data_IF_693499863743
#
_entry.id   IF_693499863743
#
_cell.length_a   1.000
_cell.length_b   1.000
_cell.length_c   1.000
_cell.angle_alpha   90.00
_cell.angle_beta   90.00
_cell.angle_gamma   90.00
#
_symmetry.space_group_name_H-M   'P 1'
#
loop_
_entity.id
_entity.type
_entity.pdbx_description
1 polymer ?
#
# COMPACT_ATOMS: atom_id res chain seq x y z
N UNK A 1 5.05 27.52 -5.82
CA UNK A 1 6.31 27.40 -5.96
C UNK A 1 7.29 26.18 -4.97
N UNK A 2 6.77 26.04 -4.05
CA UNK A 2 7.35 24.62 -3.08
C UNK A 2 7.24 22.91 -4.18
N UNK A 3 5.98 23.66 -4.70
CA UNK A 3 5.53 21.72 -5.29
C UNK A 3 6.49 21.93 -6.66
N UNK A 4 6.65 23.40 -7.28
CA UNK A 4 8.05 22.92 -8.60
C UNK A 4 9.52 22.62 -7.94
N UNK A 5 9.63 22.79 -6.41
CA UNK A 5 10.94 22.59 -6.55
C UNK A 5 11.58 21.26 -6.38
N UNK A 6 10.10 20.41 -5.32
CA UNK A 6 9.89 19.07 -5.60
C UNK A 6 10.08 18.05 -7.11
N UNK A 7 9.26 18.78 -7.77
CA UNK A 7 9.20 18.35 -9.25
C UNK A 7 10.88 18.47 -10.01
N UNK A 8 11.32 19.60 -9.87
CA UNK A 8 13.01 19.70 -10.42
C UNK A 8 14.25 18.98 -9.73
N UNK A 9 13.65 18.25 -8.55
CA UNK A 9 14.92 17.84 -7.69
C UNK A 9 14.32 16.33 -8.38
N UNK A 10 13.31 15.90 -8.09
CA UNK A 10 13.01 14.33 -8.76
C UNK A 10 13.57 14.01 -10.40
N UNK A 11 13.50 14.90 -11.02
CA UNK A 11 13.67 15.35 -12.85
C UNK A 11 15.11 14.82 -12.57
N UNK A 12 16.05 15.86 -11.96
CA UNK A 12 17.41 15.73 -12.04
C UNK A 12 18.22 14.97 -11.52
N UNK A 13 17.72 14.23 -10.83
CA UNK A 13 18.39 12.63 -10.19
C UNK A 13 17.65 11.63 -11.30
N UNK A 14 16.88 11.65 -11.98
CA UNK A 14 16.44 10.60 -12.69
C UNK A 14 16.97 10.98 -14.40
N UNK A 15 17.88 12.13 -14.57
CA UNK A 15 18.30 12.48 -15.80
C UNK A 15 20.14 12.23 -15.36
N UNK A 16 20.35 12.14 -14.13
CA UNK A 16 21.73 11.63 -14.10
C UNK A 16 22.47 10.20 -13.91
N UNK A 17 21.43 9.28 -13.71
CA UNK A 17 21.44 8.05 -13.43
C UNK A 17 21.32 7.19 -14.82
N UNK A 18 20.51 8.16 -15.92
CA UNK A 18 20.79 7.78 -17.48
C UNK A 18 22.18 7.86 -17.91
N UNK A 19 22.97 8.96 -17.95
CA UNK A 19 24.18 9.35 -18.47
C UNK A 19 25.38 8.24 -18.19
N UNK A 20 25.08 7.78 -16.79
CA UNK A 20 26.16 6.46 -16.00
C UNK A 20 25.63 5.03 -16.85
N UNK A 21 24.90 5.08 -17.48
CA UNK A 21 24.69 3.63 -17.94
C UNK A 21 24.86 2.67 -18.82
N UNK A 22 25.21 4.12 -19.89
CA UNK A 22 25.70 4.26 -21.04
C UNK A 22 27.07 3.87 -21.08
N UNK A 23 28.08 3.85 -20.34
CA UNK A 23 29.34 3.95 -20.15
C UNK A 23 30.09 2.15 -20.18
N UNK A 24 29.18 1.51 -19.46
CA UNK A 24 29.23 0.04 -19.32
C UNK A 24 29.72 -0.71 -20.00
N UNK A 25 28.29 -0.47 -20.86
CA UNK A 25 28.25 -1.53 -22.14
C UNK A 25 29.42 -1.33 -23.20
N UNK A 26 30.27 -1.23 -23.18
CA UNK A 26 31.58 -0.92 -24.41
C UNK A 26 32.65 -1.45 -23.61
N UNK A 27 32.97 -2.58 -22.54
CA UNK A 27 33.81 -3.60 -22.05
C UNK A 27 33.72 -4.45 -20.98
N UNK A 28 33.18 -5.44 -21.62
CA UNK A 28 34.02 -6.67 -21.54
C UNK A 28 33.26 -7.87 -22.71
N UNK A 29 33.59 -8.25 -23.66
CA UNK A 29 33.28 -9.49 -24.66
C UNK A 29 34.84 -10.22 -24.39
N UNK A 30 34.17 -11.52 -24.34
CA UNK A 30 34.54 -13.03 -24.40
C UNK A 30 35.70 -13.42 -22.80
N UNK A 31 35.14 -14.37 -22.48
CA UNK A 31 35.30 -15.81 -22.78
C UNK A 31 34.42 -16.87 -22.43
N UNK A 32 34.35 -18.33 -23.10
CA UNK A 32 33.67 -19.47 -22.68
C UNK A 32 34.42 -19.78 -21.55
N UNK A 33 33.99 -20.56 -20.63
CA UNK A 33 34.16 -21.92 -20.74
C UNK A 33 32.95 -23.10 -19.80
N UNK A 34 32.90 -24.37 -20.49
CA UNK A 34 31.85 -24.79 -20.20
C UNK A 34 32.05 -25.54 -18.44
N UNK A 35 31.42 -25.52 -17.31
CA UNK A 35 31.22 -27.90 -16.91
C UNK A 35 30.23 -27.54 -16.03
N UNK A 36 30.02 -28.92 -15.52
CA UNK A 36 28.13 -29.60 -16.12
C UNK A 36 28.02 -30.40 -14.55
N UNK A 37 27.35 -30.08 -13.88
CA UNK A 37 26.73 -31.00 -12.68
C UNK A 37 27.04 -31.05 -11.35
N UNK A 38 26.89 -31.16 -9.99
CA UNK A 38 26.41 -32.14 -9.38
C UNK A 38 25.33 -32.03 -8.04
N UNK A 39 24.24 -32.51 -8.20
CA UNK A 39 22.78 -32.22 -7.47
C UNK A 39 23.56 -33.13 -6.12
N UNK A 40 23.06 -32.76 -4.83
CA UNK A 40 22.90 -33.66 -3.44
C UNK A 40 21.84 -32.55 -2.60
N UNK A 41 20.96 -33.44 -2.81
CA UNK A 41 19.95 -33.34 -1.51
C UNK A 41 20.40 -33.70 0.03
N UNK A 42 20.30 -32.85 0.94
CA UNK A 42 20.06 -32.69 2.35
C UNK A 42 19.46 -32.27 3.09
N UNK A 43 18.35 -32.91 3.29
CA UNK A 43 17.25 -33.19 4.75
C UNK A 43 17.99 -32.34 6.01
N UNK A 44 17.55 -31.76 7.05
CA UNK A 44 18.31 -31.41 7.85
C UNK A 44 16.04 -31.31 8.80
N UNK A 45 16.07 -32.43 9.72
CA UNK A 45 14.86 -32.03 10.95
C UNK A 45 15.45 -32.12 12.28
N UNK A 46 15.52 -31.81 13.02
CA UNK A 46 15.82 -31.74 14.77
C UNK A 46 15.90 -31.01 15.45
N UNK A 47 15.37 -30.78 16.54
CA UNK A 47 14.65 -30.28 17.81
C UNK A 47 15.14 -29.51 18.45
N UNK A 48 15.56 -28.58 19.35
CA UNK A 48 15.19 -28.12 20.65
C UNK A 48 16.31 -28.93 21.60
N UNK A 49 17.11 -28.00 22.52
CA UNK A 49 17.37 -27.79 23.70
C UNK A 49 17.33 -26.37 24.28
N UNK A 50 16.85 -26.08 25.09
CA UNK A 50 16.76 -25.46 26.46
C UNK A 50 16.92 -25.33 27.65
N UNK A 51 18.24 -24.31 27.99
CA UNK A 51 19.24 -24.51 29.16
C UNK A 51 18.92 -23.00 30.16
N UNK A 52 18.08 -23.37 30.98
CA UNK A 52 17.73 -22.14 32.14
C UNK A 52 19.19 -21.62 32.85
N UNK A 53 19.69 -20.42 32.94
CA UNK A 53 20.43 -20.04 34.26
C UNK A 53 19.91 -18.95 34.83
N UNK A 54 18.81 -18.68 35.84
CA UNK A 54 18.64 -17.49 37.06
C UNK A 54 20.42 -17.41 37.40
N UNK A 55 20.23 -16.11 37.60
CA UNK A 55 20.99 -15.42 39.01
C UNK A 55 20.64 -14.02 38.68
N UNK A 56 20.00 -13.37 40.11
CA UNK A 56 19.47 -12.02 40.23
C UNK A 56 20.23 -10.98 40.27
N UNK A 57 20.04 -9.96 39.82
CA UNK A 57 20.66 -8.58 40.18
C UNK A 57 19.73 -7.53 40.37
N UNK A 58 18.93 -7.41 41.46
CA UNK A 58 18.19 -6.30 41.64
C UNK A 58 18.89 -5.15 41.76
N UNK A 59 17.98 -4.45 40.96
CA UNK A 59 17.54 -3.01 40.94
C UNK A 59 16.34 -2.29 40.90
N UNK A 60 15.77 -2.45 42.19
CA UNK A 60 14.64 -1.63 42.00
C UNK A 60 14.39 -0.13 41.69
N UNK A 61 13.93 0.05 40.27
CA UNK A 61 13.60 0.89 39.29
C UNK A 61 12.42 0.95 40.06
N UNK A 62 11.66 1.95 41.02
CA UNK A 62 10.48 2.21 41.14
C UNK A 62 9.99 2.56 39.98
N UNK A 63 8.89 2.01 39.11
CA UNK A 63 8.06 2.53 38.20
C UNK A 63 7.35 2.43 38.63
N UNK A 64 6.94 4.29 39.18
CA UNK A 64 5.24 4.56 39.25
C UNK A 64 4.62 4.02 37.95
N UNK A 65 3.88 3.22 38.21
CA UNK A 65 2.66 2.97 37.13
C UNK A 65 1.58 3.74 36.85
N UNK A 66 2.22 5.18 36.95
CA UNK A 66 1.53 5.97 36.21
C UNK A 66 1.03 5.58 34.76
N UNK A 67 -0.36 5.09 34.37
CA UNK A 67 -0.83 4.79 33.63
C UNK A 67 -0.93 5.24 32.48
N UNK A 68 0.14 5.46 31.46
CA UNK A 68 -0.14 6.43 30.26
C UNK A 68 -1.24 6.52 29.31
N UNK A 69 -1.86 8.03 29.35
CA UNK A 69 -2.70 8.54 28.84
C UNK A 69 -2.53 7.92 27.01
N UNK A 70 -3.90 7.54 26.49
CA UNK A 70 -4.16 7.40 24.91
C UNK A 70 -3.13 8.64 24.71
N UNK A 71 -3.61 10.36 24.57
CA UNK A 71 -2.68 10.97 23.74
C UNK A 71 -1.49 11.32 24.01
N UNK A 72 -0.27 10.64 25.22
CA UNK A 72 0.89 10.85 24.83
C UNK A 72 1.16 9.30 24.42
N UNK A 73 0.13 8.38 24.39
CA UNK A 73 0.59 6.84 23.47
C UNK A 73 1.08 7.55 22.18
N UNK A 74 0.19 8.18 21.50
CA UNK A 74 0.11 8.61 20.35
C UNK A 74 1.06 9.36 20.11
N UNK A 75 1.28 10.80 20.83
CA UNK A 75 2.13 11.40 20.85
C UNK A 75 3.83 11.08 21.02
N UNK A 76 4.05 9.91 21.56
CA UNK A 76 5.19 9.23 21.32
C UNK A 76 5.14 8.42 20.07
N UNK A 77 4.37 7.72 19.40
CA UNK A 77 4.06 6.89 18.35
C UNK A 77 4.58 8.07 17.12
N UNK A 78 3.96 8.94 17.02
CA UNK A 78 3.82 9.79 16.33
C UNK A 78 5.48 10.77 15.77
N UNK A 79 5.82 10.78 17.12
CA UNK A 79 7.40 11.48 17.14
C UNK A 79 8.42 10.06 16.64
N UNK A 80 8.43 9.01 17.19
CA UNK A 80 9.07 7.80 16.35
C UNK A 80 8.76 7.67 14.81
N UNK A 81 7.60 8.23 14.58
CA UNK A 81 6.86 7.63 13.04
C UNK A 81 8.17 9.45 12.79
N UNK A 82 7.84 10.00 13.08
CA UNK A 82 8.26 11.21 12.29
C UNK A 82 10.58 10.91 12.04
N UNK A 83 10.60 9.98 12.99
CA UNK A 83 11.74 10.02 13.23
C UNK A 83 12.35 9.03 12.20
N UNK A 84 11.66 8.13 11.39
CA UNK A 84 12.08 6.83 11.23
C UNK A 84 11.81 7.86 9.54
N UNK A 85 10.99 8.10 9.41
CA UNK A 85 10.21 9.28 8.26
C UNK A 85 11.15 10.21 7.69
N UNK A 86 12.18 10.70 8.80
CA UNK A 86 13.05 11.80 8.00
C UNK A 86 14.60 10.89 8.15
N UNK A 87 14.49 9.84 7.84
CA UNK A 87 15.73 8.94 8.09
C UNK A 87 16.28 9.36 6.21
N UNK A 88 18.13 9.82 6.59
CA UNK A 88 18.40 9.99 4.57
C UNK A 88 18.62 8.73 3.99
N UNK A 89 17.83 8.23 3.50
CA UNK A 89 17.79 7.21 2.26
C UNK A 89 19.00 7.25 1.35
N UNK A 90 19.34 8.00 1.04
CA UNK A 90 20.15 8.86 -0.12
C UNK A 90 22.05 7.78 -0.14
N UNK A 91 21.88 7.12 0.76
CA UNK A 91 23.03 5.89 0.84
C UNK A 91 22.33 4.56 0.88
N UNK A 92 20.79 4.72 1.17
CA UNK A 92 20.32 3.04 1.20
C UNK A 92 20.39 2.47 0.31
N UNK A 93 20.45 1.07 0.12
CA UNK A 93 20.06 0.42 -0.82
C UNK A 93 18.48 -0.30 -0.59
N UNK A 94 17.84 -0.13 -1.73
CA UNK A 94 16.36 -0.32 -2.07
C UNK A 94 15.57 -1.73 -0.90
N UNK A 95 16.80 -2.60 -0.40
CA UNK A 95 16.57 -3.73 1.06
C UNK A 95 16.24 -3.11 1.95
N UNK A 96 17.44 -1.89 2.23
CA UNK A 96 17.14 -1.53 3.81
C UNK A 96 15.92 -0.15 3.51
N UNK A 97 15.79 0.02 1.78
CA UNK A 97 14.73 1.10 2.27
C UNK A 97 13.20 0.64 2.41
N UNK A 98 13.33 -0.43 2.11
CA UNK A 98 12.47 -1.71 1.97
C UNK A 98 11.97 -1.72 3.65
N UNK A 99 13.15 -2.40 4.44
CA UNK A 99 12.96 -2.75 5.68
C UNK A 99 12.67 -1.20 6.85
N UNK A 100 13.11 0.01 6.05
CA UNK A 100 13.16 0.94 6.53
C UNK A 100 10.97 0.94 6.68
N UNK A 101 10.77 1.13 5.55
CA UNK A 101 9.27 1.21 5.58
C UNK A 101 8.58 0.29 6.39
N UNK A 102 8.87 -1.06 6.49
CA UNK A 102 8.60 -1.92 7.24
C UNK A 102 8.23 -1.88 8.64
N UNK A 103 9.56 -1.35 8.94
CA UNK A 103 9.73 -0.35 10.35
C UNK A 103 8.53 0.52 11.11
N UNK A 104 8.56 1.56 9.68
CA UNK A 104 7.19 2.47 9.92
C UNK A 104 6.06 1.47 9.75
N UNK A 105 5.62 0.72 8.61
CA UNK A 105 4.38 0.04 9.22
C UNK A 105 4.25 -0.61 10.74
N UNK A 106 5.33 -1.44 10.92
CA UNK A 106 5.51 -2.42 12.33
C UNK A 106 5.06 -1.44 13.41
N UNK A 107 5.10 -0.20 13.68
CA UNK A 107 5.32 0.97 14.33
C UNK A 107 3.92 1.14 14.87
N UNK A 108 3.14 1.33 13.57
CA UNK A 108 1.76 1.39 13.65
C UNK A 108 1.11 0.81 13.95
N UNK A 109 1.10 -0.64 13.12
CA UNK A 109 0.56 -2.43 13.28
C UNK A 109 0.63 -2.02 15.02
N UNK A 110 1.97 -2.57 15.66
CA UNK A 110 1.49 -2.60 17.15
C UNK A 110 0.53 -1.24 18.21
N UNK A 111 0.88 -0.63 17.86
CA UNK A 111 0.07 0.49 18.06
C UNK A 111 -1.55 -0.01 18.12
N UNK A 112 -2.02 -0.12 16.85
CA UNK A 112 -2.84 -0.20 16.52
C UNK A 112 -3.58 -1.98 16.90
N UNK A 113 -2.82 -2.76 17.29
CA UNK A 113 -3.16 -4.13 18.18
C UNK A 113 -3.48 -3.66 19.65
N UNK A 114 -2.42 -2.81 20.03
CA UNK A 114 -2.03 -2.27 21.79
C UNK A 114 -3.93 -1.61 21.42
N UNK A 115 -4.50 -0.79 21.00
CA UNK A 115 -5.53 -0.29 21.09
C UNK A 115 -6.44 -1.21 20.81
N UNK A 116 -6.80 -1.72 20.09
CA UNK A 116 -7.40 -3.20 19.75
C UNK A 116 -7.43 -3.62 20.90
N UNK A 117 -6.44 -4.27 21.65
CA UNK A 117 -6.85 -5.60 22.81
C UNK A 117 -7.48 -4.74 23.62
N UNK A 118 -7.39 -3.43 24.32
CA UNK A 118 -7.85 -2.47 25.11
C UNK A 118 -9.85 -2.01 24.89
N UNK A 119 -10.00 -1.75 23.26
CA UNK A 119 -10.94 -1.88 22.66
C UNK A 119 -11.96 -3.38 23.44
N UNK A 120 -11.62 -4.71 22.68
CA UNK A 120 -11.79 -5.25 22.91
C UNK A 120 -12.14 -5.72 24.16
N UNK A 121 -11.37 -5.62 25.06
CA UNK A 121 -11.80 -6.26 26.55
C UNK A 121 -13.31 -5.01 27.13
N UNK A 122 -13.28 -3.77 26.83
CA UNK A 122 -14.21 -2.85 27.01
C UNK A 122 -15.58 -3.18 26.71
N UNK A 123 -15.68 -3.67 25.38
CA UNK A 123 -16.76 -3.76 24.23
C UNK A 123 -17.50 -4.96 24.51
N UNK A 124 -18.75 -5.13 24.26
CA UNK A 124 -19.08 -6.69 24.94
C UNK A 124 -20.67 -6.40 23.72
N UNK A 125 -20.89 -7.81 23.99
CA UNK A 125 -22.65 -7.97 23.12
C UNK A 125 -22.33 -6.97 21.68
N UNK A 126 -23.36 -6.63 21.14
CA UNK A 126 -23.92 -6.24 19.47
C UNK A 126 -22.60 -5.10 19.12
N UNK A 127 -21.89 -4.05 20.21
CA UNK A 127 -20.95 -3.28 20.17
C UNK A 127 -19.29 -3.86 19.59
N UNK A 128 -19.11 -4.58 20.10
CA UNK A 128 -18.36 -5.45 19.92
C UNK A 128 -18.34 -6.40 18.31
N UNK A 129 -19.41 -6.84 18.25
CA UNK A 129 -19.59 -7.75 16.96
C UNK A 129 -19.79 -7.20 15.85
N UNK A 130 -19.93 -6.08 15.75
CA UNK A 130 -19.96 -4.64 15.17
C UNK A 130 -18.54 -4.10 14.96
N UNK A 131 -17.98 -3.53 16.19
CA UNK A 131 -16.56 -3.36 15.66
C UNK A 131 -15.40 -4.60 15.41
N UNK A 132 -15.90 -5.91 15.23
CA UNK A 132 -15.33 -7.01 14.64
C UNK A 132 -15.35 -7.08 13.19
N UNK A 133 -16.34 -7.08 12.97
CA UNK A 133 -16.91 -6.53 11.62
C UNK A 133 -16.39 -5.17 10.55
N UNK A 134 -16.54 -4.76 11.75
CA UNK A 134 -15.61 -3.50 10.76
C UNK A 134 -14.07 -3.74 10.41
N UNK A 135 -13.75 -3.65 11.90
CA UNK A 135 -11.73 -4.83 11.55
C UNK A 135 -11.42 -5.41 10.46
N UNK A 136 -12.64 -6.86 10.01
CA UNK A 136 -12.85 -7.32 8.97
C UNK A 136 -12.26 -7.10 7.59
N UNK A 137 -13.18 -6.15 7.29
CA UNK A 137 -13.48 -5.41 6.18
C UNK A 137 -12.24 -4.13 6.16
N UNK A 138 -11.69 -3.68 7.00
CA UNK A 138 -10.47 -2.70 7.45
C UNK A 138 -9.47 -3.27 6.46
N UNK A 139 -9.23 -4.57 7.47
CA UNK A 139 -8.06 -5.46 7.17
C UNK A 139 -8.08 -5.82 5.48
N UNK A 140 -9.18 -6.20 5.36
CA UNK A 140 -9.30 -6.66 3.32
C UNK A 140 -9.08 -5.33 2.86
N UNK A 141 -9.72 -4.44 2.61
CA UNK A 141 -9.59 -2.73 2.33
C UNK A 141 -7.87 -2.39 2.35
N UNK A 142 -7.30 -2.49 3.84
CA UNK A 142 -5.65 -2.34 3.56
C UNK A 142 -5.18 -3.28 2.80
N UNK A 143 -5.42 -4.61 3.39
CA UNK A 143 -4.01 -5.59 2.34
C UNK A 143 -4.25 -5.56 0.74
N UNK A 144 -5.26 -5.03 0.51
CA UNK A 144 -5.99 -5.24 -0.87
C UNK A 144 -4.82 -3.89 -1.98
N UNK A 145 -5.42 -2.45 -0.84
CA UNK A 145 -4.97 -1.20 -1.37
C UNK A 145 -3.51 -1.04 -0.99
N UNK A 146 -2.30 -1.68 -0.01
CA UNK A 146 -0.99 -1.79 -0.12
C UNK A 146 -0.73 -2.31 -1.17
N UNK A 147 -1.10 -3.85 -1.77
CA UNK A 147 -1.23 -4.37 -2.34
C UNK A 147 -0.75 -3.57 -4.54
N UNK A 148 -2.14 -2.63 -4.28
CA UNK A 148 -2.50 -1.95 -5.52
C UNK A 148 -1.27 -0.72 -5.22
N UNK A 149 -0.56 -0.26 -3.82
CA UNK A 149 0.41 0.62 -4.24
C UNK A 149 1.57 -0.04 -4.67
N UNK A 150 2.18 -1.34 -4.46
CA UNK A 150 3.23 -1.90 -4.80
C UNK A 150 3.10 -2.15 -6.81
N UNK A 151 1.55 -2.37 -6.72
CA UNK A 151 1.27 -2.70 -8.18
C UNK A 151 1.46 -0.95 -9.38
N UNK A 152 0.91 0.10 -8.89
CA UNK A 152 0.73 1.44 -9.71
C UNK A 152 2.39 1.69 -10.18
N UNK A 153 3.04 1.73 -9.56
CA UNK A 153 4.89 1.38 -10.33
C UNK A 153 5.34 0.63 -10.66
N UNK A 154 4.50 -0.57 -11.32
CA UNK A 154 4.76 -1.88 -11.95
C UNK A 154 4.91 -2.54 -11.31
N UNK A 155 5.49 -2.82 -10.09
CA UNK A 155 5.84 -3.94 -8.97
C UNK A 155 7.28 -3.85 -8.84
N UNK A 156 8.27 -4.91 -8.68
CA UNK A 156 9.78 -5.12 -8.57
C UNK A 156 9.93 -4.89 -7.56
N UNK A 157 11.69 -4.44 -7.22
CA UNK A 157 12.09 -4.17 -5.93
C UNK A 157 11.61 -3.25 -5.33
N UNK A 158 10.71 -2.40 -5.68
CA UNK A 158 10.28 -1.28 -4.81
C UNK A 158 9.04 -1.09 -4.28
N UNK A 159 7.76 -2.87 -5.01
CA UNK A 159 6.85 -3.10 -4.14
C UNK A 159 6.79 -2.97 -2.58
N UNK A 160 7.91 -3.94 -2.32
CA UNK A 160 7.55 -4.17 -0.42
C UNK A 160 7.67 -2.72 -0.16
N UNK A 161 8.29 -1.34 -0.49
CA UNK A 161 8.10 -0.16 0.36
C UNK A 161 7.12 0.40 0.13
N UNK A 162 6.39 0.52 -0.89
CA UNK A 162 5.07 1.16 -1.83
C UNK A 162 4.50 0.38 -0.46
N UNK A 163 3.77 -0.91 -0.71
CA UNK A 163 2.57 -1.51 0.14
C UNK A 163 2.75 -1.34 1.64
N UNK A 164 3.95 -1.35 2.10
CA UNK A 164 3.91 -0.87 3.20
C UNK A 164 3.95 0.69 3.95
N UNK A 165 4.30 1.43 2.83
CA UNK A 165 3.85 2.43 3.34
C UNK A 165 2.53 2.88 3.11
N UNK A 166 1.83 2.50 2.43
CA UNK A 166 0.71 2.31 2.29
C UNK A 166 -0.52 1.91 3.52
N UNK A 167 0.70 0.79 4.02
CA UNK A 167 -0.16 0.10 4.86
C UNK A 167 -0.07 1.10 6.48
N UNK A 168 1.77 1.62 6.46
CA UNK A 168 1.61 2.28 7.61
C UNK A 168 0.61 3.45 7.83
N UNK A 169 0.06 4.08 6.80
CA UNK A 169 -0.74 5.68 6.54
C UNK A 169 -2.09 5.05 6.68
N UNK A 170 -2.61 4.17 5.91
CA UNK A 170 -3.79 3.22 6.29
C UNK A 170 -3.92 3.12 7.64
N UNK A 171 -3.16 2.33 8.23
CA UNK A 171 -3.06 1.64 9.60
C UNK A 171 -3.01 3.31 10.48
N UNK A 172 -2.41 4.08 10.42
CA UNK A 172 -2.33 5.39 11.12
C UNK A 172 -3.84 6.12 11.61
N UNK A 173 -4.41 5.61 10.28
CA UNK A 173 -6.28 7.00 9.97
C UNK A 173 -6.85 5.41 11.34
N UNK A 174 -6.27 4.36 10.94
CA UNK A 174 -7.16 3.31 11.73
C UNK A 174 -6.74 3.35 13.32
N UNK A 175 -5.54 3.45 13.82
CA UNK A 175 -5.06 3.79 14.92
C UNK A 175 -6.22 4.83 15.71
N UNK A 176 -5.95 6.63 15.21
CA UNK A 176 -6.92 7.39 15.70
C UNK A 176 -7.85 7.27 15.78
N UNK A 177 -8.77 6.82 15.00
CA UNK A 177 -10.21 6.10 15.04
C UNK A 177 -10.40 5.38 16.12
N UNK A 178 -9.69 4.26 16.36
CA UNK A 178 -9.74 3.57 17.39
C UNK A 178 -9.14 4.21 18.86
N UNK A 179 -8.47 5.04 18.80
CA UNK A 179 -7.93 5.52 20.07
C UNK A 179 -9.17 6.88 20.78
N UNK A 180 -10.04 7.58 19.47
CA UNK A 180 -10.85 8.06 19.95
C UNK A 180 -12.02 7.47 20.41
N UNK A 181 -12.09 6.39 20.08
CA UNK A 181 -13.05 5.19 20.57
C UNK A 181 -12.78 5.08 21.80
N UNK A 182 -11.59 4.32 22.15
CA UNK A 182 -11.21 3.52 23.29
C UNK A 182 -10.89 4.87 24.54
N UNK A 183 -10.68 6.00 24.36
CA UNK A 183 -10.43 7.43 25.21
C UNK A 183 -11.99 8.18 25.39
N UNK A 184 -13.26 7.40 24.35
CA UNK A 184 -14.27 8.03 25.35
C UNK A 184 -14.80 7.21 26.32
N UNK A 185 -14.79 5.50 26.15
CA UNK A 185 -15.07 4.74 27.00
C UNK A 185 -14.40 4.70 28.20
N UNK A 186 -13.28 5.45 28.43
CA UNK A 186 -12.28 5.95 29.17
C UNK A 186 -12.44 6.85 29.93
N UNK A 187 -13.52 7.82 29.54
CA UNK A 187 -13.29 9.43 29.73
C UNK A 187 -12.08 9.95 29.71
N UNK A 188 -11.17 9.76 28.71
CA UNK A 188 -10.24 10.10 29.20
C UNK A 188 -10.25 11.74 27.86
N UNK A 189 -9.26 12.82 28.22
CA UNK A 189 -9.30 13.72 27.13
C UNK A 189 -8.59 13.44 26.20
N UNK A 190 -8.92 13.28 24.84
CA UNK A 190 -8.35 13.32 23.31
C UNK A 190 -8.66 14.16 22.51
N UNK A 191 -7.34 14.55 21.79
CA UNK A 191 -7.50 15.79 20.92
C UNK A 191 -6.68 15.20 19.76
N UNK A 192 -6.72 15.25 17.96
CA UNK A 192 -6.23 14.89 17.08
C UNK A 192 -5.87 16.70 16.70
N UNK A 193 -4.81 16.79 17.08
CA UNK A 193 -3.99 18.25 16.41
C UNK A 193 -4.65 18.47 14.81
N UNK A 194 -4.69 19.92 14.39
CA UNK A 194 -5.21 19.98 13.15
C UNK A 194 -3.95 19.49 12.22
N UNK A 195 -3.16 19.49 12.24
CA UNK A 195 -1.75 19.32 11.32
C UNK A 195 -1.90 17.60 11.22
N UNK A 196 -2.30 16.83 12.17
CA UNK A 196 -2.67 15.54 11.85
C UNK A 196 -3.60 15.10 11.74
N UNK A 197 -4.49 16.18 11.95
CA UNK A 197 -5.94 15.95 11.24
C UNK A 197 -6.06 15.74 9.28
N UNK A 198 -5.09 16.79 8.84
CA UNK A 198 -5.19 17.26 7.78
C UNK A 198 -4.09 16.25 6.99
N UNK A 199 -3.55 15.61 7.55
CA UNK A 199 -2.77 14.29 7.07
C UNK A 199 -3.40 13.24 6.99
N UNK A 200 -4.19 12.82 7.94
CA UNK A 200 -5.12 11.43 8.25
C UNK A 200 -6.43 11.63 7.18
N UNK A 201 -6.75 13.36 7.06
CA UNK A 201 -7.62 13.70 5.59
C UNK A 201 -7.62 12.93 4.49
N UNK A 202 -5.80 13.07 4.23
CA UNK A 202 -5.67 12.59 2.58
C UNK A 202 -5.63 11.37 2.17
N UNK A 203 -5.80 10.59 3.46
CA UNK A 203 -5.69 8.89 3.32
C UNK A 203 -6.67 8.84 3.41
N UNK A 204 -8.10 9.62 4.00
CA UNK A 204 -9.48 9.30 3.73
C UNK A 204 -9.91 9.44 2.77
N UNK A 205 -9.49 8.93 2.04
CA UNK A 205 -10.69 8.38 0.28
C UNK A 205 -11.24 7.09 0.21
N UNK A 206 -12.71 7.29 -0.23
CA UNK A 206 -13.17 6.15 -0.52
C UNK A 206 -13.10 5.74 -1.80
N UNK A 207 -13.83 4.57 -2.23
CA UNK A 207 -13.89 3.95 -3.64
C UNK A 207 -14.69 5.48 -4.57
N UNK A 208 -15.82 6.04 -4.31
CA UNK A 208 -16.40 6.83 -4.89
C UNK A 208 -15.68 8.01 -5.28
N UNK A 209 -14.83 8.62 -4.33
CA UNK A 209 -13.83 9.42 -4.84
C UNK A 209 -13.18 9.43 -5.75
N UNK A 210 -12.25 8.03 -5.75
CA UNK A 210 -11.27 7.70 -7.05
C UNK A 210 -11.98 7.66 -8.55
N UNK A 211 -13.21 6.76 -8.03
CA UNK A 211 -13.90 6.73 -9.54
C UNK A 211 -14.19 7.92 -10.08
N UNK A 212 -14.88 8.73 -8.84
CA UNK A 212 -15.31 10.71 -9.60
C UNK A 212 -13.81 10.98 -10.38
N UNK A 213 -12.59 11.26 -9.58
CA UNK A 213 -11.55 11.69 -10.19
C UNK A 213 -11.18 10.60 -11.77
N UNK A 214 -11.50 9.53 -11.89
CA UNK A 214 -11.13 9.16 -13.26
C UNK A 214 -12.18 9.36 -14.00
N UNK A 215 -13.54 9.92 -13.63
CA UNK A 215 -14.81 10.12 -14.61
C UNK A 215 -14.19 10.87 -16.10
N UNK A 216 -14.54 10.23 -17.01
CA UNK A 216 -14.91 10.37 -18.53
C UNK A 216 -14.19 9.34 -19.38
N UNK A 217 -13.36 9.90 -20.31
CA UNK A 217 -13.46 8.82 -21.43
C UNK A 217 -11.89 9.31 -21.75
N UNK A 218 -11.37 8.29 -21.82
CA UNK A 218 -9.64 8.30 -21.96
C UNK A 218 -8.22 7.10 -23.41
N UNK A 219 -8.44 8.28 -24.45
CA UNK A 219 -8.08 7.62 -25.40
C UNK A 219 -6.78 6.87 -25.05
N UNK A 220 -6.21 5.39 -25.38
CA UNK A 220 -5.24 5.10 -25.11
C UNK A 220 -4.76 4.78 -26.29
N UNK A 221 -5.84 4.42 -27.55
CA UNK A 221 -5.28 4.54 -29.06
C UNK A 221 -5.89 5.16 -29.90
N UNK A 222 -5.43 6.34 -29.99
CA UNK A 222 -5.84 7.27 -31.30
C UNK A 222 -5.86 6.31 -32.94
N UNK A 223 -5.06 5.75 -32.99
CA UNK A 223 -5.41 5.05 -34.61
C UNK A 223 -6.23 4.17 -34.52
N UNK A 224 -6.95 3.37 -33.67
CA UNK A 224 -7.80 2.20 -33.04
C UNK A 224 -9.38 2.71 -33.13
N UNK A 225 -8.90 4.08 -32.12
CA UNK A 225 -10.08 5.00 -31.40
C UNK A 225 -10.10 3.73 -30.11
N UNK A 226 -9.10 3.60 -29.42
CA UNK A 226 -9.52 2.83 -28.07
C UNK A 226 -9.32 3.77 -27.08
N UNK A 227 -10.60 3.34 -26.29
CA UNK A 227 -10.58 4.27 -25.19
C UNK A 227 -11.45 3.48 -23.85
N UNK A 228 -10.91 4.31 -22.28
CA UNK A 228 -11.53 3.57 -21.40
C UNK A 228 -12.75 4.33 -21.45
N UNK A 229 -13.91 3.89 -20.73
CA UNK A 229 -14.81 5.37 -19.85
C UNK A 229 -15.52 4.67 -18.99
N UNK A 230 -15.35 5.83 -18.16
CA UNK A 230 -15.40 5.54 -16.84
C UNK A 230 -16.57 6.77 -16.12
N UNK A 231 -17.70 6.03 -15.85
CA UNK A 231 -18.93 6.94 -15.54
C UNK A 231 -19.57 6.74 -14.84
N UNK A 232 -21.01 7.83 -13.91
CA UNK A 232 -22.02 7.20 -13.75
C UNK A 232 -22.92 6.34 -14.08
N UNK A 233 -23.46 4.83 -13.50
CA UNK A 233 -24.01 3.85 -14.91
C UNK A 233 -25.30 4.65 -14.95
N UNK A 234 -26.00 5.06 -14.40
CA UNK A 234 -27.66 6.14 -14.73
C UNK A 234 -26.97 6.96 -16.01
N UNK A 235 -26.11 7.25 -16.57
CA UNK A 235 -25.62 8.12 -17.81
C UNK A 235 -24.80 7.32 -18.39
N UNK A 236 -24.64 6.15 -18.30
CA UNK A 236 -24.02 5.33 -19.21
C UNK A 236 -24.89 4.36 -20.20
N UNK A 237 -24.54 4.54 -21.62
CA UNK A 237 -25.31 3.18 -22.70
C UNK A 237 -25.11 1.66 -22.29
N UNK A 238 -24.56 1.55 -21.11
CA UNK A 238 -23.58 0.19 -20.54
C UNK A 238 -23.65 -0.41 -19.31
N UNK A 239 -24.70 0.84 -18.65
CA UNK A 239 -24.98 0.87 -17.29
C UNK A 239 -25.73 -0.20 -16.74
N UNK A 240 -25.67 -0.51 -15.60
CA UNK A 240 -26.55 -2.16 -14.96
C UNK A 240 -27.09 -1.61 -13.75
N UNK A 241 -28.35 -1.80 -13.91
CA UNK A 241 -29.50 -1.53 -12.72
C UNK A 241 -28.60 -1.34 -11.40
N UNK A 242 -28.29 -2.55 -11.08
CA UNK A 242 -27.42 -2.70 -9.88
C UNK A 242 -26.09 -1.66 -9.31
N UNK A 243 -25.62 -1.28 -10.26
CA UNK A 243 -24.31 -0.50 -9.99
C UNK A 243 -24.38 0.50 -10.28
N UNK A 244 -23.47 1.85 -9.35
CA UNK A 244 -23.86 3.32 -9.48
C UNK A 244 -22.68 3.62 -10.32
N UNK A 245 -21.42 2.90 -10.76
CA UNK A 245 -20.35 3.39 -11.60
C UNK A 245 -20.24 1.95 -12.93
N UNK A 246 -20.40 2.61 -14.21
CA UNK A 246 -19.99 1.84 -15.16
C UNK A 246 -18.32 1.91 -15.69
N UNK A 247 -16.87 0.75 -15.78
CA UNK A 247 -16.31 1.48 -16.52
C UNK A 247 -16.25 0.45 -17.72
N UNK A 248 -16.17 0.77 -18.75
CA UNK A 248 -16.16 0.21 -19.89
C UNK A 248 -14.54 0.27 -21.04
N UNK A 249 -14.16 -0.45 -21.67
CA UNK A 249 -12.96 -0.96 -22.38
C UNK A 249 -13.15 -1.27 -23.98
N UNK A 250 -13.30 0.13 -24.81
CA UNK A 250 -13.13 -0.34 -25.82
C UNK A 250 -12.87 -1.50 -26.50
N UNK A 251 -13.35 -2.78 -26.94
CA UNK A 251 -12.55 -4.20 -27.55
C UNK A 251 -13.90 -5.02 -26.48
N UNK A 252 -14.77 -4.75 -25.91
CA UNK A 252 -15.72 -5.45 -25.35
C UNK A 252 -15.61 -5.87 -23.72
N UNK A 253 -14.73 -4.88 -23.12
CA UNK A 253 -14.32 -5.29 -21.44
C UNK A 253 -15.46 -4.34 -20.59
N UNK A 254 -15.82 -4.45 -19.42
CA UNK A 254 -17.35 -4.01 -18.96
C UNK A 254 -16.73 -4.29 -17.45
N UNK A 255 -16.44 -3.38 -16.37
CA UNK A 255 -16.34 -3.60 -15.23
C UNK A 255 -17.81 -2.60 -14.39
N UNK A 256 -17.73 -2.78 -12.98
CA UNK A 256 -18.29 -1.95 -12.25
C UNK A 256 -17.79 -1.88 -10.77
N UNK A 257 -17.93 -0.79 -9.90
CA UNK A 257 -17.56 -1.02 -8.30
C UNK A 257 -17.23 -2.03 -7.50
N UNK A 258 -18.02 -3.06 -7.95
CA UNK A 258 -18.30 -4.48 -7.40
C UNK A 258 -16.87 -5.47 -7.80
N UNK A 259 -16.51 -5.12 -8.94
CA UNK A 259 -15.42 -6.25 -9.62
C UNK A 259 -13.80 -5.07 -9.18
N UNK A 260 -14.19 -4.41 -8.28
CA UNK A 260 -12.94 -3.71 -7.67
C UNK A 260 -12.21 -4.36 -6.66
N UNK A 261 -11.36 -4.90 -6.54
CA UNK A 261 -9.89 -6.11 -6.34
C UNK A 261 -9.60 -4.39 -5.02
N UNK A 262 -9.28 -3.53 -5.38
CA UNK A 262 -8.48 -2.80 -4.56
C UNK A 262 -7.97 -1.30 -5.22
N UNK A 263 -8.08 -0.38 -4.61
CA UNK A 263 -7.76 0.80 -4.89
C UNK A 263 -6.18 1.47 -4.38
N UNK A 264 -5.92 2.80 -4.75
CA UNK A 264 -5.67 4.26 -4.02
C UNK A 264 -5.75 5.43 -4.76
N UNK A 265 -5.37 6.61 -4.21
CA UNK A 265 -5.99 8.06 -5.20
C UNK A 265 -4.70 7.60 -6.05
N UNK A 266 -5.75 7.79 -7.57
CA UNK A 266 -4.96 7.57 -8.76
C UNK A 266 -5.14 6.31 -9.57
N UNK A 267 -5.15 5.27 -8.92
CA UNK A 267 -4.57 3.53 -9.56
C UNK A 267 -5.89 2.91 -9.07
N UNK A 268 -6.67 2.20 -10.05
CA UNK A 268 -8.23 1.41 -9.58
C UNK A 268 -7.22 -0.07 -10.08
N UNK A 269 -7.45 -1.01 -9.48
CA UNK A 269 -7.27 -2.67 -10.06
C UNK A 269 -8.74 -3.34 -10.08
N UNK A 270 -8.98 -4.01 -10.88
CA UNK A 270 -10.35 -4.24 -11.42
C UNK A 270 -9.91 -6.08 -11.19
N UNK A 271 -10.93 -6.90 -10.85
CA UNK A 271 -10.60 -8.58 -10.74
C UNK A 271 -12.17 -9.20 -11.53
N UNK A 272 -11.88 -10.15 -12.46
CA UNK A 272 -12.94 -11.14 -13.04
C UNK A 272 -12.35 -12.04 -12.97
N UNK A 273 -13.64 -13.19 -12.88
CA UNK A 273 -12.86 -14.36 -12.64
C UNK A 273 -14.31 -15.06 -13.89
N UNK A 274 -14.03 -15.91 -14.64
CA UNK A 274 -15.00 -16.48 -15.45
C UNK A 274 -14.71 -18.01 -15.67
N UNK A 275 -15.12 -19.08 -16.07
CA UNK A 275 -15.30 -20.26 -15.92
C UNK A 275 -13.75 -20.99 -16.50
N UNK A 276 -13.17 -19.71 -17.54
CA UNK A 276 -12.21 -20.13 -18.03
C UNK A 276 -11.09 -19.55 -17.86
N UNK A 277 -10.71 -18.16 -16.68
CA UNK A 277 -10.17 -17.37 -16.52
C UNK A 277 -10.55 -16.24 -15.27
N UNK A 278 -9.39 -16.60 -14.40
CA UNK A 278 -9.34 -15.15 -13.47
C UNK A 278 -7.94 -14.00 -14.20
N UNK A 279 -8.35 -12.94 -13.61
CA UNK A 279 -7.87 -11.68 -14.51
C UNK A 279 -8.28 -10.40 -13.41
N UNK A 280 -6.89 -10.13 -13.77
CA UNK A 280 -6.69 -8.50 -13.12
C UNK A 280 -6.29 -7.42 -13.88
N UNK A 281 -6.99 -6.33 -13.83
CA UNK A 281 -6.87 -4.91 -14.96
C UNK A 281 -6.62 -4.01 -14.15
N UNK A 282 -5.81 -3.73 -14.47
CA UNK A 282 -4.94 -1.86 -13.60
C UNK A 282 -5.77 -0.79 -14.54
N UNK A 283 -5.98 -0.13 -14.28
CA UNK A 283 -5.89 1.44 -14.87
C UNK A 283 -5.66 2.43 -13.55
N UNK A 284 -4.79 3.08 -14.35
CA UNK A 284 -3.86 4.46 -12.96
C UNK A 284 -3.96 5.44 -14.23
N UNK A 285 -3.75 6.36 -13.15
CA UNK A 285 -4.29 7.78 -13.83
C UNK A 285 -3.44 8.50 -13.55
N UNK A 286 -2.71 9.50 -14.40
CA UNK A 286 -1.79 10.67 -14.24
C UNK A 286 -2.04 11.81 -15.32
N UNK A 287 -2.33 12.87 -14.50
CA UNK A 287 -2.69 14.35 -14.87
C UNK A 287 -3.83 13.82 -16.17
N UNK A 288 -3.63 14.33 -16.85
CA UNK A 288 -4.14 14.18 -18.80
C UNK A 288 -3.98 12.70 -19.28
N UNK A 289 -3.72 11.35 -18.49
CA UNK A 289 -3.75 10.49 -19.27
C UNK A 289 -4.18 9.62 -18.37
N UNK A 290 -4.62 7.94 -18.81
CA UNK A 290 -5.09 6.88 -17.91
C UNK A 290 -3.82 5.85 -19.07
N UNK A 291 -3.48 4.94 -18.00
CA UNK A 291 -2.39 3.66 -18.61
C UNK A 291 -3.91 2.63 -18.04
N UNK A 292 -3.07 1.37 -18.89
CA UNK A 292 -4.01 0.13 -18.50
C UNK A 292 -3.16 -0.97 -18.43
N UNK A 293 -3.27 -2.15 -18.22
CA UNK A 293 -2.51 -3.28 -18.04
C UNK A 293 -3.33 -4.37 -17.44
N UNK A 294 -2.91 -5.45 -17.77
CA UNK A 294 -3.84 -7.03 -17.66
C UNK A 294 -2.47 -7.89 -16.48
N UNK A 295 -2.81 -8.95 -16.31
CA UNK A 295 -2.43 -9.87 -16.01
C UNK A 295 -3.04 -11.04 -15.36
N UNK A 296 -2.73 -12.25 -15.09
CA UNK A 296 -3.81 -13.35 -15.36
C UNK A 296 -3.63 -13.72 -13.10
N UNK A 297 -3.05 -12.83 -12.16
CA UNK A 297 -2.42 -12.66 -10.81
C UNK A 297 -2.20 -11.64 -10.57
N UNK A 298 -2.66 -11.18 -8.81
CA UNK A 298 -1.74 -10.01 -8.35
C UNK A 298 0.15 -10.35 -8.46
N UNK A 299 0.23 -11.53 -8.00
CA UNK A 299 1.70 -11.85 -8.16
C UNK A 299 2.17 -11.57 -9.30
N UNK A 300 1.88 -11.74 -10.53
CA UNK A 300 1.99 -11.25 -11.39
C UNK A 300 2.65 -9.74 -11.68
N UNK A 301 1.49 -9.29 -11.72
CA UNK A 301 1.40 -7.67 -11.33
C UNK A 301 2.65 -7.19 -10.53
N UNK A 302 3.12 -7.43 -9.25
CA UNK A 302 3.54 -7.74 -7.97
C UNK A 302 5.13 -7.36 -8.43
N UNK A 303 5.42 -8.28 -9.20
CA UNK A 303 6.73 -8.90 -9.92
C UNK A 303 6.84 -8.58 -11.22
N UNK A 304 6.62 -7.73 -12.17
CA UNK A 304 6.59 -7.66 -13.09
C UNK A 304 7.91 -6.92 -13.80
N UNK A 305 9.52 -7.29 -13.84
CA UNK A 305 9.96 -6.69 -14.48
C UNK A 305 10.14 -6.98 -15.86
N UNK A 306 9.14 -6.74 -16.81
CA UNK A 306 8.29 -7.00 -17.89
C UNK A 306 6.44 -7.35 -18.13
N UNK A 307 6.33 -6.08 -17.82
CA UNK A 307 4.86 -6.13 -18.39
C UNK A 307 5.04 -5.51 -19.82
N UNK A 308 4.27 -6.16 -20.75
CA UNK A 308 4.34 -5.40 -22.40
C UNK A 308 3.60 -4.38 -21.69
N UNK A 309 4.85 -3.06 -22.01
CA UNK A 309 3.56 -1.57 -21.09
C UNK A 309 2.97 -1.15 -22.05
N UNK A 310 1.72 -1.29 -22.36
CA UNK A 310 0.91 -0.75 -23.23
C UNK A 310 0.79 1.04 -22.70
N UNK A 311 2.22 1.65 -22.71
CA UNK A 311 2.56 2.66 -22.59
C UNK A 311 1.40 3.71 -23.37
N UNK A 312 0.38 4.09 -22.81
CA UNK A 312 -0.08 4.99 -23.60
C UNK A 312 -0.17 6.45 -22.64
N UNK A 313 0.67 7.69 -22.72
CA UNK A 313 0.41 8.75 -22.47
C UNK A 313 0.99 9.70 -23.34
N UNK A 314 0.59 10.82 -23.80
CA UNK A 314 1.01 11.60 -24.92
C UNK A 314 1.54 12.52 -24.36
#
# INVERSE_FOLDING_TARGET
MKRQQRLCITLIVIALFLIVGCIVYFASDNHESTNEYDVNTASVSGTNQLSTINEVSSGDKEETNEEKTIQIELEEVEAEYTKLNNTDTSNMSQFEINDLASERYTLWDNELNSIWERLAEMLSGDEKDELVKEQKEWITKKERNSEVAGIENGGGSAAPCLMDDEAASITRVRVYYLAEKLANLLNEPFEISSDIQAELDKQDYSLDDVLEEFEGQWIFDIDRGACIGIERSSESAYGQEDSEWTIWITGGDLYTEKDVYGYIYGCVVFHKEDDSASGYTVIDKWDNSVSSWYAGSINELLNAGGLDESIVGY
#
